data_IF_937097376415
#
_entry.id   IF_937097376415
#
_cell.length_a   1.000
_cell.length_b   1.000
_cell.length_c   1.000
_cell.angle_alpha   90.00
_cell.angle_beta   90.00
_cell.angle_gamma   90.00
#
_symmetry.space_group_name_H-M   'P 1'
#
loop_
_entity.id
_entity.type
_entity.pdbx_description
1 polymer ?
#
# COMPACT_ATOMS: atom_id res chain seq x y z
N UNK A 1 5.49 15.67 8.52
CA UNK A 1 4.80 14.59 9.68
C UNK A 1 5.16 13.80 10.53
N UNK A 2 4.76 13.77 11.56
CA UNK A 2 5.14 12.69 12.73
C UNK A 2 4.71 11.13 13.00
N UNK A 3 5.76 10.34 13.12
CA UNK A 3 5.29 8.90 13.48
C UNK A 3 5.39 8.95 14.97
N UNK A 4 4.02 8.23 15.30
CA UNK A 4 3.86 7.96 16.91
C UNK A 4 4.34 6.12 17.26
N UNK A 5 5.21 5.51 18.17
CA UNK A 5 5.31 4.53 18.20
C UNK A 5 4.66 4.22 19.48
N UNK A 6 4.05 2.77 19.74
CA UNK A 6 3.02 2.71 21.36
C UNK A 6 4.38 1.22 21.65
N UNK A 7 4.68 1.89 22.43
CA UNK A 7 5.32 0.39 23.12
C UNK A 7 4.82 -0.83 23.53
N UNK A 8 5.66 -1.80 22.87
CA UNK A 8 4.60 -3.20 23.08
C UNK A 8 3.32 -3.23 22.61
N UNK A 9 2.68 -2.74 21.64
CA UNK A 9 1.31 -2.13 21.71
C UNK A 9 0.03 -3.56 22.10
N UNK A 10 0.19 -4.52 21.54
CA UNK A 10 -0.32 -6.08 22.08
C UNK A 10 0.03 -6.64 23.48
N UNK A 11 1.54 -6.09 24.03
CA UNK A 11 1.15 -6.37 24.90
C UNK A 11 0.76 -5.70 26.24
N UNK A 12 0.72 -4.49 26.03
CA UNK A 12 0.01 -3.06 26.62
C UNK A 12 -1.40 -3.25 26.85
N UNK A 13 -1.45 -3.59 26.02
CA UNK A 13 -3.23 -3.63 25.93
C UNK A 13 -4.26 -4.39 27.31
N UNK A 14 -4.75 -3.55 28.01
CA UNK A 14 -5.31 -3.90 29.27
C UNK A 14 -7.12 -3.98 28.72
N UNK A 15 -7.32 -5.06 30.14
CA UNK A 15 -8.79 -5.70 29.87
C UNK A 15 -9.65 -4.33 29.86
N UNK A 16 -9.47 -3.52 30.67
CA UNK A 16 -9.85 -2.53 30.73
C UNK A 16 -10.31 -1.57 29.67
N UNK A 17 -9.46 -1.14 28.89
CA UNK A 17 -9.35 -0.64 27.57
C UNK A 17 -9.82 -0.92 26.50
N UNK A 18 -9.59 -2.72 26.26
CA UNK A 18 -10.08 -3.41 25.50
C UNK A 18 -12.01 -3.33 25.76
N UNK A 19 -12.22 -3.73 26.90
CA UNK A 19 -13.93 -3.44 27.41
C UNK A 19 -14.57 -2.15 26.67
N UNK A 20 -13.94 -0.99 27.43
CA UNK A 20 -14.20 0.43 26.72
C UNK A 20 -14.19 0.66 25.79
N UNK A 21 -13.49 -0.03 24.93
CA UNK A 21 -12.96 0.20 23.60
C UNK A 21 -14.22 -0.97 22.61
N UNK A 22 -14.35 -1.76 23.06
CA UNK A 22 -15.60 -2.32 23.13
C UNK A 22 -17.21 -2.21 23.01
N UNK A 23 -17.09 -1.45 23.95
CA UNK A 23 -18.73 -0.70 24.65
C UNK A 23 -18.61 0.42 23.61
N UNK A 24 -17.32 1.62 23.44
CA UNK A 24 -17.96 2.23 22.73
C UNK A 24 -18.04 1.75 20.99
N UNK A 25 -17.94 0.97 20.88
CA UNK A 25 -18.39 0.32 19.44
C UNK A 25 -19.49 -1.08 19.38
N UNK A 26 -20.17 -0.22 20.64
CA UNK A 26 -21.43 -0.97 20.82
C UNK A 26 -21.54 -2.52 20.40
N UNK A 27 -20.41 -3.32 20.82
CA UNK A 27 -20.26 -4.71 20.93
C UNK A 27 -21.31 -5.54 21.31
N UNK A 28 -21.85 -6.60 21.54
CA UNK A 28 -23.32 -6.73 22.57
C UNK A 28 -22.18 -7.80 23.42
N UNK A 29 -22.65 -7.66 24.46
CA UNK A 29 -21.68 -8.16 25.66
C UNK A 29 -21.72 -9.47 25.93
N UNK A 30 -22.46 -10.56 25.11
CA UNK A 30 -22.01 -12.17 25.11
C UNK A 30 -20.62 -12.35 24.16
N UNK A 31 -20.72 -11.33 23.02
CA UNK A 31 -19.10 -11.04 22.66
C UNK A 31 -18.03 -10.83 23.08
N UNK A 32 -18.41 -9.50 23.75
CA UNK A 32 -17.27 -9.38 24.62
C UNK A 32 -16.50 -10.27 25.27
N UNK A 33 -17.92 -11.23 26.36
CA UNK A 33 -17.58 -12.41 27.38
C UNK A 33 -16.76 -13.14 26.37
N UNK A 34 -17.48 -14.01 25.03
CA UNK A 34 -17.10 -14.89 24.25
C UNK A 34 -14.83 -14.27 24.20
N UNK A 35 -14.90 -13.03 23.66
CA UNK A 35 -13.36 -12.86 23.07
C UNK A 35 -12.72 -12.51 24.72
N UNK A 36 -12.58 -12.14 25.60
CA UNK A 36 -12.07 -12.15 27.06
C UNK A 36 -12.11 -13.64 27.34
N UNK A 37 -12.77 -13.85 27.18
CA UNK A 37 -12.76 -15.66 27.43
C UNK A 37 -11.43 -16.38 26.64
N UNK A 38 -11.36 -15.92 25.25
CA UNK A 38 -10.68 -16.43 24.54
C UNK A 38 -9.15 -15.94 24.56
N UNK A 39 -9.42 -15.08 25.19
CA UNK A 39 -7.91 -14.08 25.21
C UNK A 39 -7.20 -14.66 26.20
N UNK A 40 -8.24 -14.91 27.95
CA UNK A 40 -7.48 -15.38 28.68
C UNK A 40 -7.25 -17.30 28.62
N UNK A 41 -7.95 -18.17 27.48
CA UNK A 41 -7.50 -19.06 27.51
C UNK A 41 -6.31 -19.22 26.47
N UNK A 42 -6.18 -18.19 25.61
CA UNK A 42 -4.67 -18.27 25.16
C UNK A 42 -3.60 -18.17 26.48
N UNK A 43 -3.67 -17.08 27.54
CA UNK A 43 -2.74 -16.38 28.23
C UNK A 43 -2.60 -17.56 29.55
N UNK A 44 -3.17 -18.79 29.10
CA UNK A 44 -3.72 -19.95 30.13
C UNK A 44 -2.26 -20.51 31.07
N UNK A 45 -1.24 -19.95 30.93
CA UNK A 45 0.16 -20.05 31.64
C UNK A 45 0.51 -18.96 32.52
N UNK A 46 -0.41 -17.71 32.42
CA UNK A 46 0.23 -16.67 32.69
C UNK A 46 -1.27 -16.40 33.96
N UNK A 47 -1.23 -16.51 35.03
CA UNK A 47 -2.32 -15.99 35.60
C UNK A 47 -2.70 -14.84 35.82
N UNK A 48 -3.74 -14.24 34.90
CA UNK A 48 -4.45 -12.71 35.13
C UNK A 48 -3.46 -12.20 34.31
N UNK A 49 -2.69 -12.32 32.67
CA UNK A 49 -2.39 -11.81 31.99
C UNK A 49 -3.52 -11.72 30.80
N UNK A 50 -3.75 -10.77 30.47
CA UNK A 50 -4.58 -10.22 28.99
C UNK A 50 -3.85 -10.03 27.89
N UNK A 51 -2.65 -10.29 27.74
CA UNK A 51 -1.78 -10.11 26.96
C UNK A 51 -2.42 -10.26 25.50
N UNK A 52 -2.33 -9.44 24.24
CA UNK A 52 -3.01 -10.10 23.02
C UNK A 52 -1.77 -10.47 22.24
N UNK A 53 -2.04 -11.90 21.98
CA UNK A 53 -0.76 -12.88 21.52
C UNK A 53 -0.61 -12.42 20.65
N UNK A 54 0.92 -12.09 19.57
CA UNK A 54 1.44 -11.78 18.38
C UNK A 54 1.21 -12.78 17.27
N UNK A 55 0.51 -12.52 16.60
CA UNK A 55 0.58 -13.48 15.41
C UNK A 55 -0.81 -14.17 15.63
N UNK A 56 -1.45 -13.53 15.96
CA UNK A 56 -3.36 -14.55 16.21
C UNK A 56 -4.35 -13.50 15.40
N UNK A 57 -4.92 -13.91 14.57
CA UNK A 57 -5.89 -12.61 14.17
C UNK A 57 -6.69 -12.37 15.09
N UNK A 58 -7.35 -12.90 16.24
CA UNK A 58 -8.42 -12.48 17.41
C UNK A 58 -7.58 -11.57 18.25
N UNK A 59 -6.38 -11.47 17.91
CA UNK A 59 -5.82 -10.35 18.99
C UNK A 59 -5.48 -9.10 17.98
N UNK A 60 -5.14 -9.05 16.66
CA UNK A 60 -5.27 -7.85 15.84
C UNK A 60 -6.95 -7.02 15.84
N UNK A 61 -8.05 -8.11 16.15
CA UNK A 61 -9.24 -7.20 16.19
C UNK A 61 -9.15 -6.93 17.32
N UNK A 62 -8.82 -7.04 18.44
CA UNK A 62 -8.84 -6.83 19.90
C UNK A 62 -8.11 -5.35 20.12
N UNK A 63 -7.22 -5.43 19.46
CA UNK A 63 -6.20 -4.33 19.25
C UNK A 63 -6.88 -3.29 18.53
N UNK A 64 -7.95 -3.35 17.79
CA UNK A 64 -8.44 -2.55 16.96
C UNK A 64 -9.54 -2.18 17.46
N UNK A 65 -10.08 -2.62 18.86
CA UNK A 65 -11.77 -2.41 19.65
C UNK A 65 -10.40 -1.57 20.54
N UNK A 66 -9.81 -1.69 21.41
CA UNK A 66 -8.46 -1.01 22.17
C UNK A 66 -8.23 0.23 21.84
N UNK A 67 -7.02 0.12 20.61
CA UNK A 67 -6.72 1.40 19.87
C UNK A 67 -7.76 3.10 19.61
N UNK A 68 -9.10 1.85 18.88
CA UNK A 68 -9.91 3.50 18.52
C UNK A 68 -10.47 4.35 19.06
N UNK A 69 -10.54 4.00 20.38
CA UNK A 69 -10.80 5.30 21.08
C UNK A 69 -10.36 6.19 21.19
N UNK A 70 -8.48 5.84 21.48
CA UNK A 70 -7.65 6.76 21.34
C UNK A 70 -7.20 7.35 19.78
N UNK A 71 -7.79 6.59 18.87
CA UNK A 71 -7.34 7.43 17.62
C UNK A 71 -8.53 8.35 17.39
N UNK A 72 -9.88 8.49 17.77
CA UNK A 72 -10.94 9.30 18.17
C UNK A 72 -10.31 10.38 19.13
N UNK A 73 -10.05 10.70 20.02
CA UNK A 73 -9.50 11.44 20.74
C UNK A 73 -8.26 12.38 19.78
N UNK A 74 -7.16 11.49 19.18
CA UNK A 74 -6.06 12.29 18.53
C UNK A 74 -6.62 12.65 17.10
N UNK A 75 -7.95 12.28 16.57
CA UNK A 75 -8.31 12.84 15.22
C UNK A 75 -9.60 14.19 15.31
N UNK A 76 -9.84 14.46 17.12
CA UNK A 76 -10.09 15.98 17.16
C UNK A 76 -9.14 16.91 17.26
N UNK A 77 -8.04 16.78 17.18
CA UNK A 77 -7.11 17.44 17.14
C UNK A 77 -6.06 17.87 16.06
N UNK A 78 -5.88 16.59 15.61
CA UNK A 78 -5.20 16.38 14.42
C UNK A 78 -5.69 15.62 13.34
N UNK A 79 -4.94 15.64 12.12
CA UNK A 79 -5.38 14.50 11.03
C UNK A 79 -4.50 13.22 11.52
N UNK A 80 -4.65 12.18 11.15
CA UNK A 80 -4.31 10.97 11.18
C UNK A 80 -4.11 10.06 10.16
N UNK A 81 -2.96 9.18 10.20
CA UNK A 81 -3.39 7.40 9.25
C UNK A 81 -2.75 6.78 10.03
N UNK A 82 -3.34 5.95 10.44
CA UNK A 82 -2.57 4.71 10.98
C UNK A 82 -3.02 3.12 10.74
N UNK A 83 -1.92 2.44 10.75
CA UNK A 83 -2.29 0.89 10.28
C UNK A 83 -2.15 -0.30 11.45
N UNK A 84 -2.59 -0.33 12.32
CA UNK A 84 -2.41 -1.34 12.98
C UNK A 84 -1.83 -0.43 14.24
N UNK A 85 -0.58 -0.20 15.01
CA UNK A 85 -0.10 0.20 16.05
C UNK A 85 0.84 1.17 15.40
N UNK A 86 1.04 1.38 13.89
CA UNK A 86 1.81 2.82 13.06
C UNK A 86 1.00 3.64 12.81
N UNK A 87 1.28 4.52 13.61
CA UNK A 87 0.35 6.23 13.51
C UNK A 87 1.12 6.92 13.02
N UNK A 88 1.04 7.94 11.84
CA UNK A 88 1.37 9.05 11.30
C UNK A 88 -0.08 10.26 11.45
N UNK A 89 1.21 11.39 12.23
CA UNK A 89 -0.01 12.90 12.90
C UNK A 89 0.44 13.58 11.93
N UNK A 90 -0.47 14.57 11.09
CA UNK A 90 -0.18 16.01 10.68
C UNK A 90 0.10 17.23 11.79
N UNK A 91 1.01 17.51 12.34
CA UNK A 91 1.65 18.15 13.43
C UNK A 91 0.51 19.59 13.36
N UNK A 92 0.68 20.10 12.01
CA UNK A 92 0.23 21.69 11.75
C UNK A 92 1.44 22.64 12.40
N UNK A 93 1.11 23.57 13.32
CA UNK A 93 1.32 24.32 14.14
C UNK A 93 2.09 24.01 15.23
N UNK A 94 1.96 22.78 16.10
CA UNK A 94 2.50 22.33 17.07
C UNK A 94 4.09 21.67 17.19
N UNK A 95 4.73 22.04 18.11
CA UNK A 95 6.06 21.45 17.77
C UNK A 95 6.01 19.67 18.23
N UNK A 96 7.14 18.84 17.42
CA UNK A 96 7.08 17.71 17.57
C UNK A 96 6.83 17.41 19.70
N UNK A 97 7.64 18.19 20.14
CA UNK A 97 7.52 17.82 21.61
C UNK A 97 5.99 18.00 22.06
N UNK A 98 5.14 19.03 21.64
CA UNK A 98 3.89 19.50 22.64
C UNK A 98 2.95 17.69 21.80
N UNK A 99 3.35 17.53 20.69
CA UNK A 99 2.64 16.20 20.02
C UNK A 99 2.88 15.05 20.94
N UNK A 100 4.15 14.70 20.81
CA UNK A 100 4.93 13.62 22.03
C UNK A 100 4.27 14.13 22.90
N UNK A 101 4.60 15.00 23.98
CA UNK A 101 3.39 15.53 25.26
C UNK A 101 2.09 15.41 25.21
N UNK A 102 0.97 15.11 24.45
CA UNK A 102 -0.30 15.25 23.99
C UNK A 102 -0.19 13.59 23.81
N UNK A 103 0.17 13.15 22.92
CA UNK A 103 0.41 11.48 22.94
C UNK A 103 0.60 10.85 24.05
N UNK A 104 2.09 11.08 24.86
CA UNK A 104 2.41 10.43 26.00
C UNK A 104 0.77 10.59 27.56
N UNK A 105 0.58 11.91 27.06
CA UNK A 105 -0.72 12.05 28.03
C UNK A 105 -2.15 11.63 27.64
N UNK A 106 -2.10 11.25 26.38
CA UNK A 106 -3.23 10.49 25.82
C UNK A 106 -3.37 9.15 26.32
N UNK A 107 -2.58 8.47 25.60
CA UNK A 107 -1.89 7.03 25.82
C UNK A 107 -2.02 6.65 26.94
N UNK A 108 -1.26 7.31 27.72
CA UNK A 108 -1.45 6.87 29.35
C UNK A 108 -2.64 6.81 30.04
N UNK A 109 -4.02 7.81 29.66
CA UNK A 109 -5.03 6.87 29.83
C UNK A 109 -5.88 6.27 29.80
N UNK A 110 -5.28 5.26 28.89
CA UNK A 110 -6.06 3.84 28.07
C UNK A 110 -4.86 2.38 28.51
N UNK A 111 -4.08 2.98 29.44
CA UNK A 111 -2.63 1.85 29.86
C UNK A 111 -2.10 1.42 29.05
N UNK A 112 -1.71 2.34 27.79
CA UNK A 112 -0.31 2.46 26.98
C UNK A 112 0.80 3.64 27.30
N UNK A 113 1.77 3.08 26.94
CA UNK A 113 3.52 3.67 27.19
C UNK A 113 3.54 4.55 25.28
N UNK A 114 3.91 5.43 25.62
CA UNK A 114 4.58 6.14 24.03
C UNK A 114 5.82 5.65 24.38
N UNK A 115 6.91 5.18 23.21
CA UNK A 115 7.90 4.75 23.22
C UNK A 115 8.67 6.64 22.06
N UNK A 116 8.83 7.35 23.50
CA UNK A 116 9.35 9.04 22.36
C UNK A 116 10.68 9.02 21.51
N UNK A 117 11.50 7.65 22.00
CA UNK A 117 12.98 7.64 21.29
C UNK A 117 12.35 6.61 20.02
N UNK A 118 11.29 6.86 19.79
CA UNK A 118 11.08 6.15 18.15
C UNK A 118 9.95 6.98 17.35
N UNK A 119 9.70 8.01 18.52
CA UNK A 119 8.35 8.94 18.03
C UNK A 119 9.69 10.09 17.30
N UNK A 120 9.43 9.91 15.74
CA UNK A 120 10.00 10.83 14.89
C UNK A 120 9.23 11.85 13.79
N UNK A 121 9.61 12.57 13.23
CA UNK A 121 9.32 13.78 12.83
C UNK A 121 9.91 13.91 11.58
N UNK A 122 9.22 14.30 10.57
CA UNK A 122 9.79 14.74 9.04
C UNK A 122 10.52 16.25 9.30
N UNK A 123 10.18 17.13 9.92
CA UNK A 123 11.73 18.33 10.34
C UNK A 123 12.76 18.11 9.98
N UNK A 124 13.37 19.14 9.15
CA UNK A 124 14.92 18.98 9.52
C UNK A 124 15.32 17.77 8.36
N UNK A 125 14.61 17.72 7.27
CA UNK A 125 14.74 16.68 6.27
C UNK A 125 14.80 15.59 6.41
N UNK A 126 14.36 14.88 7.74
CA UNK A 126 14.14 13.59 8.30
C UNK A 126 13.23 12.81 7.64
N UNK A 127 13.57 11.57 7.24
CA UNK A 127 12.74 10.41 6.86
C UNK A 127 11.62 9.60 8.20
N UNK A 128 10.83 9.52 8.05
CA UNK A 128 10.06 8.32 8.80
C UNK A 128 9.16 7.27 7.35
N UNK A 129 9.03 6.14 8.25
CA UNK A 129 9.02 5.03 7.58
C UNK A 129 7.85 4.47 7.84
N UNK A 130 6.42 4.50 6.77
CA UNK A 130 5.10 3.88 7.47
C UNK A 130 4.76 2.88 6.04
N UNK A 131 3.89 1.90 6.99
CA UNK A 131 3.46 0.61 5.88
C UNK A 131 5.02 0.10 5.11
N UNK A 132 6.27 0.31 5.43
CA UNK A 132 7.13 0.32 4.51
C UNK A 132 7.72 1.63 3.62
N UNK A 133 6.83 1.95 3.52
CA UNK A 133 7.15 3.78 2.29
C UNK A 133 7.94 4.46 3.11
N UNK A 134 8.69 5.52 2.62
CA UNK A 134 9.46 6.59 3.27
C UNK A 134 8.20 7.81 2.97
N UNK A 135 8.69 9.05 3.99
CA UNK A 135 7.59 9.93 3.99
C UNK A 135 9.04 10.99 4.63
N UNK A 136 8.92 12.21 4.07
CA UNK A 136 9.54 13.13 4.29
C UNK A 136 8.78 14.68 4.09
N UNK A 137 9.30 15.50 4.80
CA UNK A 137 9.19 17.54 4.69
C UNK A 137 9.66 17.89 2.82
N UNK A 138 10.36 16.68 1.86
CA UNK A 138 11.00 17.39 0.69
C UNK A 138 10.53 16.47 -0.04
N UNK A 139 9.78 17.02 -1.06
CA UNK A 139 9.21 16.55 -2.23
C UNK A 139 10.57 15.69 -3.15
N UNK A 140 11.42 16.24 -3.25
CA UNK A 140 12.89 16.38 -4.34
C UNK A 140 13.56 14.85 -3.54
N UNK A 141 12.82 14.49 -2.20
CA UNK A 141 14.00 13.51 -1.82
C UNK A 141 14.11 12.37 -2.08
N UNK A 142 15.02 11.43 -2.70
CA UNK A 142 15.25 10.32 -3.41
C UNK A 142 14.98 9.29 -2.70
N UNK A 143 15.13 9.35 -1.08
CA UNK A 143 14.50 8.45 -0.53
C UNK A 143 12.98 7.97 -0.56
N UNK A 144 11.80 9.03 -0.67
CA UNK A 144 10.75 8.73 -1.33
C UNK A 144 10.20 8.21 -2.59
N UNK A 145 11.40 7.93 -3.75
CA UNK A 145 10.90 7.23 -4.75
C UNK A 145 10.94 5.77 -4.85
N UNK A 146 9.47 5.78 -4.87
CA UNK A 146 9.18 3.76 -4.26
C UNK A 146 9.56 3.47 -5.25
N UNK A 147 9.78 3.79 -6.70
CA UNK A 147 10.26 3.33 -7.80
C UNK A 147 12.10 3.01 -7.59
N UNK A 148 12.88 3.55 -7.06
CA UNK A 148 13.99 3.37 -7.12
C UNK A 148 14.24 2.15 -5.62
N UNK A 149 13.30 2.38 -4.43
CA UNK A 149 13.54 1.23 -3.76
C UNK A 149 13.06 -0.24 -4.38
N UNK A 150 12.16 -0.06 -5.16
CA UNK A 150 11.63 -1.62 -6.26
C UNK A 150 12.99 -1.80 -7.07
N UNK A 151 13.42 -1.06 -7.84
CA UNK A 151 14.75 -1.44 -8.75
C UNK A 151 15.78 -2.13 -8.02
N UNK A 152 15.64 -1.94 -6.48
CA UNK A 152 16.87 -2.79 -5.81
C UNK A 152 16.20 -3.85 -5.46
N UNK A 153 15.04 -3.74 -5.38
CA UNK A 153 13.69 -5.06 -5.04
C UNK A 153 14.07 -5.83 -6.14
N UNK A 154 14.09 -5.48 -7.67
CA UNK A 154 14.30 -6.40 -8.59
C UNK A 154 15.59 -6.54 -9.02
N UNK A 155 16.62 -6.20 -8.79
CA UNK A 155 17.98 -6.57 -8.82
C UNK A 155 18.57 -8.09 -7.62
N UNK A 156 17.57 -7.27 -6.30
CA UNK A 156 18.14 -8.52 -5.34
C UNK A 156 17.05 -9.85 -5.59
N UNK A 157 15.77 -9.65 -6.36
CA UNK A 157 15.40 -10.56 -6.47
C UNK A 157 16.23 -11.71 -8.19
N UNK A 158 16.61 -10.69 -9.08
CA UNK A 158 17.36 -10.88 -10.24
C UNK A 158 18.76 -11.92 -9.61
N UNK A 159 19.30 -11.50 -8.62
CA UNK A 159 20.51 -12.03 -8.19
C UNK A 159 20.11 -13.44 -7.20
N UNK A 160 18.69 -13.72 -6.47
CA UNK A 160 18.05 -14.25 -6.09
C UNK A 160 18.11 -15.74 -6.83
N UNK A 161 17.27 -15.26 -8.12
CA UNK A 161 16.89 -16.89 -9.08
C UNK A 161 18.02 -16.74 -9.59
N UNK A 162 19.55 -16.36 -9.87
CA UNK A 162 20.61 -16.74 -10.29
C UNK A 162 21.41 -17.68 -9.44
N UNK A 163 21.12 -17.50 -8.16
CA UNK A 163 21.91 -18.25 -6.81
C UNK A 163 21.19 -19.46 -6.77
N UNK A 164 19.80 -19.44 -7.23
CA UNK A 164 19.26 -20.62 -7.16
C UNK A 164 19.22 -21.38 -8.35
N UNK A 165 19.43 -21.06 -9.31
CA UNK A 165 19.66 -22.04 -10.41
C UNK A 165 21.33 -22.56 -10.52
N UNK A 166 22.32 -21.45 -10.33
CA UNK A 166 23.07 -22.09 -9.88
C UNK A 166 23.58 -23.25 -8.91
N UNK A 167 23.03 -22.69 -7.73
CA UNK A 167 22.89 -24.27 -6.83
C UNK A 167 21.99 -25.46 -7.06
N UNK A 168 21.88 -25.47 -8.62
CA UNK A 168 20.67 -27.10 -9.50
C UNK A 168 19.75 -26.70 -8.36
N UNK A 169 18.81 -25.37 -8.56
CA UNK A 169 17.50 -25.82 -8.75
C UNK A 169 16.43 -25.75 -9.58
N UNK A 170 15.62 -27.05 -9.95
CA UNK A 170 15.40 -26.94 -11.73
C UNK A 170 14.59 -25.39 -11.59
N UNK A 171 14.24 -25.09 -13.27
CA UNK A 171 14.14 -23.85 -13.52
C UNK A 171 12.37 -23.94 -13.39
N UNK A 172 11.50 -25.31 -13.57
CA UNK A 172 10.13 -25.11 -13.21
C UNK A 172 10.25 -24.30 -11.72
N UNK A 173 10.94 -25.59 -10.67
CA UNK A 173 10.20 -24.66 -9.43
C UNK A 173 11.20 -23.18 -9.30
N UNK A 174 12.48 -22.96 -9.67
CA UNK A 174 12.88 -21.84 -9.82
C UNK A 174 11.63 -20.40 -10.06
N UNK A 175 10.75 -20.88 -11.69
CA UNK A 175 9.77 -20.16 -11.76
C UNK A 175 8.42 -19.67 -11.34
N UNK A 176 8.42 -21.30 -10.80
CA UNK A 176 7.04 -21.27 -9.10
C UNK A 176 7.37 -20.44 -8.43
N UNK A 177 8.80 -20.56 -7.52
CA UNK A 177 9.07 -19.48 -6.85
C UNK A 177 8.95 -17.95 -7.21
N UNK A 178 9.56 -17.65 -8.95
CA UNK A 178 9.53 -16.31 -9.00
C UNK A 178 8.05 -15.40 -9.13
N UNK A 179 7.00 -16.61 -10.16
CA UNK A 179 6.04 -15.94 -10.38
C UNK A 179 5.32 -15.93 -8.84
N UNK A 180 5.00 -16.79 -7.94
CA UNK A 180 4.16 -16.99 -6.72
C UNK A 180 4.94 -15.91 -5.54
N UNK A 181 6.34 -15.49 -5.36
CA UNK A 181 6.60 -15.10 -4.27
C UNK A 181 7.95 -13.97 -4.55
N UNK A 182 8.22 -13.95 -5.80
CA UNK A 182 9.26 -12.99 -6.42
C UNK A 182 8.18 -11.65 -6.66
N UNK A 183 7.65 -11.39 -8.15
CA UNK A 183 7.26 -10.57 -8.27
C UNK A 183 5.84 -10.11 -7.40
N UNK A 184 5.03 -10.96 -6.52
CA UNK A 184 4.12 -10.44 -5.49
C UNK A 184 4.81 -9.24 -4.97
N UNK A 185 6.67 -9.18 -4.54
CA UNK A 185 6.81 -8.05 -3.63
C UNK A 185 7.48 -6.85 -4.44
N UNK A 186 6.88 -6.70 -5.52
CA UNK A 186 7.34 -5.66 -6.23
C UNK A 186 5.84 -5.08 -6.61
N UNK A 187 4.58 -5.84 -6.61
CA UNK A 187 3.40 -5.43 -7.09
C UNK A 187 2.69 -4.61 -5.73
N UNK A 188 3.59 -5.04 -4.66
CA UNK A 188 2.66 -4.61 -3.25
C UNK A 188 2.56 -3.25 -3.16
N UNK A 189 4.09 -2.70 -3.94
CA UNK A 189 4.69 -1.29 -3.67
C UNK A 189 3.07 -0.53 -3.47
N UNK A 190 2.84 0.45 -2.94
CA UNK A 190 1.56 1.54 -3.13
C UNK A 190 2.26 2.81 -4.13
N UNK A 191 1.90 2.64 -5.30
CA UNK A 191 2.51 4.03 -6.20
C UNK A 191 1.90 5.30 -5.78
N UNK A 192 2.41 5.52 -5.18
CA UNK A 192 2.42 7.59 -4.69
C UNK A 192 3.48 8.22 -5.62
N UNK A 193 3.72 8.13 -6.30
CA UNK A 193 4.35 8.99 -7.11
C UNK A 193 3.83 9.46 -8.43
N UNK A 194 4.47 10.83 -8.84
CA UNK A 194 4.09 10.81 -9.95
C UNK A 194 4.94 10.72 -11.59
N UNK A 195 3.75 10.98 -12.52
CA UNK A 195 4.19 10.89 -13.59
C UNK A 195 4.67 11.60 -14.53
N UNK A 196 6.02 11.77 -13.88
CA UNK A 196 7.19 12.42 -14.57
C UNK A 196 7.98 11.56 -15.10
N UNK A 197 8.78 12.14 -16.19
CA UNK A 197 9.90 11.27 -17.25
C UNK A 197 10.75 10.58 -16.57
N UNK A 198 11.08 10.66 -15.33
CA UNK A 198 12.23 9.64 -14.80
C UNK A 198 11.51 9.10 -13.99
N UNK A 199 10.36 8.88 -12.63
CA UNK A 199 9.49 8.06 -12.33
C UNK A 199 9.31 6.88 -13.47
N UNK A 200 9.01 7.15 -14.87
CA UNK A 200 8.47 6.46 -16.15
C UNK A 200 9.77 5.96 -15.73
N UNK A 201 10.98 6.35 -16.60
CA UNK A 201 12.03 5.58 -16.78
C UNK A 201 12.44 4.69 -15.85
N UNK A 202 11.96 4.86 -14.12
CA UNK A 202 12.37 3.64 -13.40
C UNK A 202 11.18 2.63 -13.25
N UNK A 203 10.53 3.46 -13.21
CA UNK A 203 9.40 2.06 -13.62
C UNK A 203 9.26 0.73 -14.56
N UNK A 204 10.11 1.54 -16.02
CA UNK A 204 10.36 0.29 -17.03
C UNK A 204 11.33 -0.19 -16.94
N UNK A 205 12.84 0.66 -16.01
CA UNK A 205 13.71 -0.36 -15.67
C UNK A 205 13.49 -1.44 -14.58
N UNK A 206 12.33 -1.18 -13.66
CA UNK A 206 12.15 -2.71 -13.11
C UNK A 206 11.70 -3.60 -14.24
N UNK A 207 10.43 -3.72 -15.05
CA UNK A 207 9.76 -4.23 -15.77
C UNK A 207 11.01 -4.82 -16.50
N UNK A 208 12.10 -4.25 -17.27
CA UNK A 208 13.14 -4.65 -18.15
C UNK A 208 13.83 -5.92 -16.79
N UNK A 209 14.16 -5.67 -15.71
CA UNK A 209 14.44 -6.64 -14.91
C UNK A 209 14.19 -8.08 -14.37
N UNK A 210 12.74 -7.53 -14.50
CA UNK A 210 11.92 -8.50 -14.57
C UNK A 210 12.12 -9.73 -15.60
N UNK A 211 11.32 -9.03 -16.53
CA UNK A 211 11.65 -9.61 -18.20
C UNK A 211 13.33 -10.21 -18.14
N UNK A 212 14.31 -9.66 -18.04
CA UNK A 212 15.32 -10.50 -17.86
C UNK A 212 16.21 -12.07 -16.70
N UNK A 213 14.84 -11.72 -15.45
CA UNK A 213 14.91 -12.51 -14.56
C UNK A 213 13.69 -13.77 -15.03
N UNK A 214 12.90 -13.33 -15.58
CA UNK A 214 11.98 -14.54 -16.50
C UNK A 214 13.05 -15.13 -17.20
N UNK A 215 13.71 -14.42 -18.16
CA UNK A 215 14.35 -15.03 -19.28
C UNK A 215 15.28 -16.04 -19.14
N UNK A 216 16.14 -15.57 -17.85
CA UNK A 216 17.21 -16.16 -17.15
C UNK A 216 16.66 -17.72 -16.91
N UNK A 217 15.51 -17.84 -16.16
CA UNK A 217 14.77 -18.84 -15.73
C UNK A 217 14.20 -19.77 -17.33
N UNK A 218 13.70 -18.96 -18.07
CA UNK A 218 13.38 -19.95 -19.12
C UNK A 218 14.37 -20.11 -20.44
N UNK A 219 15.48 -19.98 -20.72
CA UNK A 219 16.45 -19.91 -21.63
C UNK A 219 17.24 -21.00 -20.90
N UNK A 220 17.76 -22.21 -22.13
CA UNK A 220 18.81 -23.12 -21.44
C UNK A 220 20.25 -22.63 -21.48
N UNK A 221 20.61 -21.47 -22.45
CA UNK A 221 22.11 -21.40 -22.60
C UNK A 221 22.30 -20.54 -21.72
N UNK A 222 23.65 -20.56 -21.09
CA UNK A 222 24.45 -19.41 -20.55
C UNK A 222 24.67 -18.45 -21.61
N UNK A 223 25.01 -17.10 -21.35
CA UNK A 223 25.20 -15.78 -22.34
C UNK A 223 26.64 -15.55 -22.23
N UNK A 224 27.13 -14.74 -23.08
CA UNK A 224 28.29 -13.76 -23.18
C UNK A 224 27.67 -12.58 -23.56
N UNK A 225 28.42 -11.55 -22.85
CA UNK A 225 28.02 -10.11 -22.88
C UNK A 225 27.72 -9.83 -23.97
N UNK A 226 28.62 -10.03 -25.25
CA UNK A 226 28.27 -9.72 -26.11
C UNK A 226 26.67 -9.68 -27.13
N UNK A 227 26.13 -10.79 -26.61
CA UNK A 227 24.65 -10.77 -27.02
C UNK A 227 23.62 -9.94 -26.58
N UNK A 228 24.08 -9.16 -25.58
CA UNK A 228 23.68 -7.97 -24.51
C UNK A 228 24.04 -6.61 -25.32
N UNK A 229 24.47 -6.55 -26.00
CA UNK A 229 24.89 -5.22 -26.45
C UNK A 229 24.14 -4.52 -27.97
N UNK A 230 23.84 -5.18 -28.77
CA UNK A 230 23.25 -5.10 -29.63
C UNK A 230 21.20 -4.58 -29.83
N UNK A 231 21.11 -3.90 -30.75
CA UNK A 231 19.71 -3.38 -31.37
C UNK A 231 19.01 -4.46 -30.88
N UNK A 232 19.16 -6.35 -31.11
CA UNK A 232 17.86 -6.90 -31.24
C UNK A 232 17.69 -7.64 -29.61
N UNK A 233 18.33 -6.71 -28.72
CA UNK A 233 18.17 -6.99 -26.99
C UNK A 233 16.89 -5.84 -26.63
N UNK A 234 16.57 -4.95 -27.64
CA UNK A 234 15.44 -4.39 -27.27
C UNK A 234 14.10 -5.03 -27.41
N UNK A 235 13.95 -5.16 -29.06
CA UNK A 235 12.71 -6.21 -29.41
C UNK A 235 12.96 -7.33 -28.65
N UNK A 236 13.94 -7.85 -28.12
CA UNK A 236 14.05 -9.35 -27.27
C UNK A 236 13.35 -9.04 -25.82
N UNK A 237 13.54 -8.09 -25.10
CA UNK A 237 12.93 -7.66 -23.83
C UNK A 237 11.95 -7.44 -23.45
N UNK A 238 11.44 -6.21 -24.68
CA UNK A 238 10.36 -5.90 -24.86
C UNK A 238 9.03 -7.13 -25.21
N UNK A 239 9.68 -8.13 -26.08
CA UNK A 239 8.53 -9.30 -26.11
C UNK A 239 8.58 -9.77 -24.91
N UNK A 240 9.08 -10.23 -24.14
CA UNK A 240 9.45 -11.15 -22.80
C UNK A 240 8.50 -10.06 -21.77
N UNK A 241 8.42 -8.92 -21.71
CA UNK A 241 7.88 -7.85 -20.59
C UNK A 241 5.93 -8.23 -21.53
N UNK A 242 6.11 -8.34 -22.77
CA UNK A 242 5.06 -8.24 -23.68
C UNK A 242 3.99 -10.08 -23.34
N UNK A 243 5.03 -10.59 -23.03
CA UNK A 243 4.82 -12.18 -22.70
C UNK A 243 4.35 -12.35 -21.04
N UNK A 244 4.72 -11.69 -20.62
CA UNK A 244 4.86 -11.62 -18.98
C UNK A 244 3.38 -10.75 -18.45
N UNK A 245 3.22 -10.03 -19.12
CA UNK A 245 2.03 -8.88 -19.02
C UNK A 245 0.71 -8.91 -19.79
N UNK A 246 0.80 -10.07 -20.99
CA UNK A 246 -0.22 -10.67 -22.04
C UNK A 246 -1.42 -11.22 -20.95
N UNK A 247 -2.39 -10.76 -20.84
CA UNK A 247 -3.38 -11.79 -20.54
C UNK A 247 -3.47 -13.33 -20.65
N UNK A 248 -4.29 -13.85 -20.34
CA UNK A 248 -4.43 -15.78 -20.40
C UNK A 248 -5.15 -16.04 -21.72
N UNK A 249 -5.82 -14.88 -21.78
CA UNK A 249 -6.34 -15.38 -23.12
C UNK A 249 -5.08 -15.49 -24.68
N UNK A 250 -4.04 -15.08 -24.43
CA UNK A 250 -3.03 -14.48 -25.62
C UNK A 250 -2.02 -15.71 -25.08
N UNK A 251 -2.21 -16.30 -24.49
CA UNK A 251 -0.91 -17.12 -24.15
C UNK A 251 0.28 -16.15 -23.32
N UNK A 252 -0.21 -15.45 -22.72
CA UNK A 252 0.85 -14.87 -21.61
C UNK A 252 0.57 -15.23 -20.00
N UNK A 253 1.20 -14.79 -18.97
CA UNK A 253 1.44 -15.11 -17.67
C UNK A 253 0.38 -14.23 -16.56
N UNK A 254 -0.08 -13.54 -17.36
CA UNK A 254 -0.75 -12.30 -16.93
C UNK A 254 -0.52 -11.97 -15.58
N UNK A 255 1.11 -11.35 -15.57
CA UNK A 255 2.69 -10.84 -14.73
C UNK A 255 1.61 -9.33 -15.10
N UNK A 256 1.26 -9.00 -13.63
CA UNK A 256 0.68 -7.72 -13.02
C UNK A 256 2.70 -7.28 -13.45
N UNK A 257 3.02 -6.53 -14.28
CA UNK A 257 4.38 -5.57 -14.03
C UNK A 257 4.48 -4.39 -14.15
N UNK A 258 4.88 -3.95 -12.54
CA UNK A 258 5.20 -2.69 -12.45
C UNK A 258 4.84 -1.10 -13.28
N UNK A 259 5.90 -1.30 -14.57
CA UNK A 259 5.72 -0.17 -15.60
C UNK A 259 4.72 -0.34 -16.07
N UNK A 260 4.01 -1.45 -16.68
CA UNK A 260 3.08 -1.56 -17.42
C UNK A 260 1.47 -1.33 -16.77
N UNK A 261 1.82 -1.75 -15.28
CA UNK A 261 0.45 -1.56 -14.19
C UNK A 261 0.65 0.12 -14.20
N UNK A 262 1.99 0.65 -13.96
CA UNK A 262 1.77 1.86 -13.73
C UNK A 262 1.16 3.33 -15.07
N UNK A 263 1.54 2.78 -16.12
CA UNK A 263 1.62 3.28 -17.43
C UNK A 263 -0.33 3.39 -17.45
N UNK A 264 -1.21 2.06 -16.95
CA UNK A 264 -2.32 1.74 -17.09
C UNK A 264 -2.89 2.59 -15.70
N UNK A 265 -2.31 2.48 -14.70
CA UNK A 265 -3.42 3.14 -13.73
C UNK A 265 -3.23 4.99 -14.06
N UNK A 266 -2.43 5.52 -15.06
CA UNK A 266 -2.08 6.81 -15.00
C UNK A 266 -2.88 7.61 -16.10
N UNK A 267 -3.39 6.34 -16.84
CA UNK A 267 -4.25 6.48 -17.70
C UNK A 267 -5.83 6.43 -17.24
N UNK A 268 -5.84 6.03 -16.26
CA UNK A 268 -7.25 5.88 -15.69
C UNK A 268 -7.21 6.90 -14.85
N UNK A 269 -6.33 6.91 -14.15
CA UNK A 269 -5.99 8.54 -13.32
C UNK A 269 -6.21 10.11 -13.96
N UNK A 270 -5.84 10.29 -15.22
CA UNK A 270 -5.69 11.09 -16.54
C UNK A 270 -7.49 11.61 -16.64
N UNK A 271 -7.94 10.01 -16.92
CA UNK A 271 -9.50 10.06 -17.46
C UNK A 271 -10.29 10.17 -16.63
N UNK A 272 -9.85 9.83 -14.94
CA UNK A 272 -11.00 10.75 -14.04
C UNK A 272 -10.81 11.94 -13.43
N UNK A 273 -9.30 12.23 -14.11
CA UNK A 273 -9.10 14.13 -13.66
C UNK A 273 -10.42 14.98 -14.58
N UNK A 274 -9.98 14.12 -16.03
CA UNK A 274 -10.95 15.28 -16.77
C UNK A 274 -12.43 14.75 -16.72
N UNK A 275 -12.93 13.56 -15.95
CA UNK A 275 -14.26 13.53 -15.60
C UNK A 275 -14.12 14.43 -14.43
N UNK A 276 -13.89 14.79 -13.47
CA UNK A 276 -13.84 15.78 -12.18
C UNK A 276 -13.86 16.98 -12.65
N UNK A 277 -12.84 17.23 -13.93
CA UNK A 277 -13.01 18.98 -14.30
C UNK A 277 -14.20 19.21 -14.90
N UNK A 278 -14.61 18.53 -15.97
CA UNK A 278 -16.24 18.66 -16.73
C UNK A 278 -17.54 18.31 -15.24
N UNK A 279 -17.31 17.80 -14.78
CA UNK A 279 -18.09 17.95 -13.38
C UNK A 279 -18.35 19.15 -12.95
N UNK A 280 -17.07 20.08 -12.38
CA UNK A 280 -16.61 21.17 -12.19
C UNK A 280 -17.07 22.19 -12.49
N UNK A 281 -17.06 21.76 -14.16
CA UNK A 281 -17.57 23.18 -15.27
C UNK A 281 -19.31 22.79 -15.54
N UNK A 282 -19.78 21.55 -15.46
CA UNK A 282 -21.07 21.62 -15.50
C UNK A 282 -21.62 22.26 -13.88
N UNK A 283 -20.86 21.91 -12.60
CA UNK A 283 -21.42 22.44 -11.90
C UNK A 283 -21.95 24.24 -11.95
N UNK A 284 -20.64 24.53 -12.36
CA UNK A 284 -20.28 26.36 -12.39
C UNK A 284 -21.40 26.53 -13.80
N UNK A 285 -21.69 25.71 -14.86
CA UNK A 285 -22.75 25.75 -15.60
C UNK A 285 -24.19 25.87 -15.60
N UNK A 286 -24.13 24.57 -14.84
CA UNK A 286 -26.01 24.62 -13.97
C UNK A 286 -26.03 26.00 -12.48
N UNK A 287 -25.53 26.16 -11.73
CA UNK A 287 -25.17 27.27 -11.04
C UNK A 287 -25.84 28.84 -11.82
N UNK A 288 -25.43 29.25 -13.23
CA UNK A 288 -25.33 30.02 -14.62
C UNK A 288 -27.16 29.75 -15.56
N UNK A 289 -27.37 28.81 -15.13
CA UNK A 289 -28.99 28.52 -15.98
C UNK A 289 -29.98 28.68 -15.39
N UNK A 290 -30.97 29.25 -15.50
CA UNK A 290 -32.56 28.84 -15.06
C UNK A 290 -33.34 26.83 -14.95
N UNK A 291 -33.48 26.41 -13.97
CA UNK A 291 -34.25 25.27 -13.66
C UNK A 291 -35.08 24.99 -14.93
N UNK A 292 -35.52 25.63 -15.88
CA UNK A 292 -36.48 24.75 -16.94
C UNK A 292 -35.76 23.99 -18.11
N UNK A 293 -34.23 24.49 -17.77
CA UNK A 293 -33.53 23.67 -19.48
C UNK A 293 -32.81 22.00 -18.75
N UNK A 294 -32.65 22.56 -17.29
CA UNK A 294 -31.75 21.47 -16.72
C UNK A 294 -32.01 19.97 -16.96
N UNK A 295 -33.59 19.66 -17.07
CA UNK A 295 -33.79 18.25 -16.65
C UNK A 295 -33.48 17.60 -18.38
N UNK A 296 -34.00 18.22 -19.41
CA UNK A 296 -33.76 17.34 -21.25
C UNK A 296 -32.33 17.48 -20.94
N UNK A 297 -31.70 18.19 -20.54
CA UNK A 297 -29.96 18.04 -20.74
C UNK A 297 -29.03 16.77 -19.58
N UNK A 298 -30.38 16.55 -18.59
CA UNK A 298 -29.22 15.42 -17.59
C UNK A 298 -29.95 14.30 -17.93
N UNK A 299 -30.61 13.77 -18.50
CA UNK A 299 -31.29 12.76 -19.22
C UNK A 299 -30.02 12.23 -19.81
N UNK A 300 -29.69 12.93 -21.01
CA UNK A 300 -28.72 12.93 -22.60
C UNK A 300 -27.15 12.64 -21.41
N UNK A 301 -26.80 13.24 -20.79
CA UNK A 301 -25.65 13.37 -19.80
C UNK A 301 -25.35 11.97 -19.05
N UNK A 302 -26.28 12.01 -18.24
CA UNK A 302 -26.81 10.14 -17.67
C UNK A 302 -26.61 9.44 -18.30
N UNK A 303 -27.41 8.99 -19.92
CA UNK A 303 -26.81 8.38 -20.71
C UNK A 303 -25.36 7.80 -21.06
N UNK A 304 -24.74 8.96 -21.11
CA UNK A 304 -23.39 9.05 -21.55
C UNK A 304 -22.65 9.01 -20.36
N UNK A 305 -22.70 9.16 -19.51
CA UNK A 305 -21.97 8.61 -18.11
C UNK A 305 -21.97 7.49 -18.47
N UNK A 306 -23.03 7.00 -17.72
CA UNK A 306 -23.34 5.21 -17.17
C UNK A 306 -23.31 4.56 -18.74
N UNK A 307 -22.72 4.75 -20.11
CA UNK A 307 -22.16 3.96 -21.40
C UNK A 307 -20.46 4.39 -20.69
N UNK A 308 -20.45 5.28 -20.64
CA UNK A 308 -18.66 4.96 -20.25
C UNK A 308 -18.23 4.89 -19.14
N UNK A 309 -18.91 4.93 -18.11
CA UNK A 309 -18.73 3.75 -16.65
C UNK A 309 -18.97 2.41 -16.91
N UNK A 310 -19.68 1.99 -17.95
CA UNK A 310 -19.82 0.59 -18.43
C UNK A 310 -18.58 0.07 -18.74
N UNK A 311 -18.35 1.35 -19.75
CA UNK A 311 -16.91 0.80 -20.25
C UNK A 311 -15.22 0.89 -19.24
N UNK A 312 -15.44 1.48 -18.09
CA UNK A 312 -14.59 1.79 -17.37
C UNK A 312 -14.62 0.58 -16.56
N UNK A 313 -16.08 -0.02 -15.91
CA UNK A 313 -16.21 -0.94 -15.00
C UNK A 313 -15.38 -2.21 -15.73
N UNK A 314 -15.30 -2.57 -17.54
CA UNK A 314 -14.89 -3.30 -17.81
C UNK A 314 -13.48 -3.18 -17.80
N UNK A 315 -12.95 -2.27 -17.72
CA UNK A 315 -11.29 -1.76 -17.47
C UNK A 315 -10.95 -2.62 -15.61
N UNK A 316 -11.64 -1.62 -15.30
CA UNK A 316 -11.56 -2.02 -13.56
C UNK A 316 -11.12 -3.56 -13.50
N UNK A 317 -12.18 -4.38 -13.99
CA UNK A 317 -12.22 -6.02 -14.29
C UNK A 317 -10.60 -6.20 -14.74
N UNK A 318 -10.24 -5.64 -16.32
CA UNK A 318 -8.79 -5.99 -16.26
C UNK A 318 -7.52 -5.48 -15.33
N UNK A 319 -7.98 -4.47 -13.82
CA UNK A 319 -7.10 -4.16 -13.14
C UNK A 319 -6.68 -4.96 -12.14
N UNK A 320 -8.28 -5.40 -11.73
CA UNK A 320 -8.59 -6.25 -10.20
C UNK A 320 -8.23 -8.13 -10.75
N UNK A 321 -7.55 -8.42 -11.90
CA UNK A 321 -6.97 -9.77 -12.11
C UNK A 321 -5.44 -9.75 -12.25
#
# INVERSE_FOLDING_TARGET
MMKIDIQNAFNETQLETLLYGMETQLVPMQTQLYLCGLIQAQNCRETASYNLVQGNNLSSLCFSYAIQPILEELRKKYRISCYADDIIIEIGQDTEKDVIQFATNLFSKYGFTINEKKCFSTANDNVITFDGINVSSTENDPRLHTSKKLIQTADEIYSLVEQLLERGLGRSQTLGIFLVSLIPKINWALRIEDYVEETIKDYNKIDEVMAQTFYMITNPRQFSEEDFMGEKRQVTIQNFINIMSAPLNRNGFNCILPGRNFEAAQKINAEQLQYKDLFIQLKEHNEQQNHATLITNMDSFAAQVLHKYHDLTNMEHYVRL
#
